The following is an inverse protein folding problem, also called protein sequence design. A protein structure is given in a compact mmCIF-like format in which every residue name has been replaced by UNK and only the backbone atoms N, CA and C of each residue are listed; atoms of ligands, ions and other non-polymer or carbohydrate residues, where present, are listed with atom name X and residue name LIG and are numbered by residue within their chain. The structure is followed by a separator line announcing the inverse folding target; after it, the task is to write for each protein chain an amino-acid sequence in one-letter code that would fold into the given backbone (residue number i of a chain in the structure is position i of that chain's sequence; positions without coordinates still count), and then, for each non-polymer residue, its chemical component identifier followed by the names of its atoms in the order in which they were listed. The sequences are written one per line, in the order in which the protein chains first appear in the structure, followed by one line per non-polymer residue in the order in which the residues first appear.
data_IF_437528014921
#
_entry.id   IF_437528014921
#
_cell.length_a   1.000
_cell.length_b   1.000
_cell.length_c   1.000
_cell.angle_alpha   90.00
_cell.angle_beta   90.00
_cell.angle_gamma   90.00
#
_symmetry.space_group_name_H-M   'P 1'
#
loop_
_entity.id
_entity.type
_entity.pdbx_description
1 polymer ?
#
# COMPACT_ATOMS: atom_id res chain seq x y z
N UNK A 1 -22.54 -14.62 -22.14
CA UNK A 1 -21.78 -15.44 -21.89
C UNK A 1 -20.20 -14.89 -21.64
N UNK A 2 -19.81 -14.05 -22.53
CA UNK A 2 -17.85 -13.63 -22.71
C UNK A 2 -17.92 -13.17 -21.47
N UNK A 3 -18.68 -12.47 -20.80
CA UNK A 3 -18.22 -11.85 -19.22
C UNK A 3 -17.99 -12.40 -18.05
N UNK A 4 -18.90 -13.87 -18.38
CA UNK A 4 -18.61 -14.55 -17.38
C UNK A 4 -16.76 -15.48 -17.13
N UNK A 5 -16.73 -15.74 -18.80
CA UNK A 5 -15.49 -16.44 -18.82
C UNK A 5 -14.47 -15.11 -18.59
N UNK A 6 -14.13 -14.19 -19.05
CA UNK A 6 -13.35 -13.50 -18.53
C UNK A 6 -13.47 -12.90 -16.51
N UNK A 7 -14.59 -13.20 -16.09
CA UNK A 7 -14.59 -12.99 -14.86
C UNK A 7 -13.54 -14.20 -14.59
N UNK A 8 -14.18 -15.47 -14.48
CA UNK A 8 -13.33 -16.56 -14.35
C UNK A 8 -11.92 -16.51 -14.46
N UNK A 9 -11.54 -16.21 -15.53
CA UNK A 9 -10.04 -16.48 -16.23
C UNK A 9 -9.55 -15.25 -15.45
N UNK A 10 -9.92 -14.05 -14.72
CA UNK A 10 -9.42 -13.11 -14.00
C UNK A 10 -9.13 -13.68 -13.01
N UNK A 11 -10.02 -14.46 -11.95
CA UNK A 11 -10.05 -15.01 -10.97
C UNK A 11 -8.77 -16.25 -11.06
N UNK A 12 -8.64 -17.30 -12.31
CA UNK A 12 -7.82 -17.74 -11.92
C UNK A 12 -6.39 -17.50 -11.61
N UNK A 13 -6.02 -16.42 -12.83
CA UNK A 13 -4.84 -15.78 -12.90
C UNK A 13 -4.36 -15.19 -11.17
N UNK A 14 -5.72 -14.32 -10.95
CA UNK A 14 -5.40 -13.79 -9.54
C UNK A 14 -4.62 -14.67 -8.49
N UNK A 15 -5.74 -15.92 -8.56
CA UNK A 15 -5.33 -16.99 -7.37
C UNK A 15 -3.84 -17.23 -7.47
N UNK A 16 -3.54 -17.80 -8.91
CA UNK A 16 -2.57 -18.19 -9.28
C UNK A 16 -0.72 -17.14 -9.07
N UNK A 17 -1.19 -15.99 -9.61
CA UNK A 17 -0.66 -14.63 -9.15
C UNK A 17 -0.50 -14.88 -7.87
N UNK A 18 -1.37 -15.33 -6.23
CA UNK A 18 -1.44 -15.18 -4.99
C UNK A 18 -0.56 -16.55 -4.69
N UNK A 19 -0.41 -17.45 -5.38
CA UNK A 19 0.56 -18.45 -4.65
C UNK A 19 2.01 -18.55 -5.68
N UNK A 20 2.20 -17.27 -6.21
CA UNK A 20 3.37 -17.11 -7.08
C UNK A 20 4.00 -16.01 -5.74
N UNK A 21 2.98 -15.29 -5.45
CA UNK A 21 3.48 -13.93 -4.58
C UNK A 21 4.15 -15.12 -3.02
N UNK A 22 3.15 -15.88 -2.57
CA UNK A 22 3.47 -16.63 -1.30
C UNK A 22 4.80 -17.29 -1.71
N UNK A 23 4.91 -18.10 -2.73
CA UNK A 23 6.55 -18.78 -2.90
C UNK A 23 7.75 -17.88 -2.77
N UNK A 24 7.15 -16.75 -3.58
CA UNK A 24 8.08 -15.03 -3.36
C UNK A 24 8.61 -14.64 -2.32
N UNK A 25 7.16 -14.82 -0.94
CA UNK A 25 7.49 -14.75 -0.09
C UNK A 25 8.15 -15.24 0.98
N UNK A 26 7.97 -16.75 0.95
CA UNK A 26 8.77 -18.19 1.59
C UNK A 26 10.43 -17.88 1.06
N UNK A 27 10.47 -17.61 -0.01
CA UNK A 27 11.83 -17.63 -0.29
C UNK A 27 12.39 -16.63 0.24
N UNK A 28 11.69 -15.78 0.03
CA UNK A 28 12.50 -14.28 0.96
C UNK A 28 12.50 -14.14 2.59
N UNK A 29 11.62 -14.86 2.89
CA UNK A 29 11.96 -15.18 4.37
C UNK A 29 12.97 -15.26 5.25
N UNK A 30 14.41 -14.62 5.07
CA UNK A 30 15.27 -14.91 5.89
C UNK A 30 15.12 -14.00 7.25
N UNK A 31 15.50 -14.53 7.97
CA UNK A 31 15.93 -14.01 9.38
C UNK A 31 15.94 -12.66 9.42
N UNK A 32 16.14 -11.76 8.29
CA UNK A 32 16.56 -10.15 8.40
C UNK A 32 15.38 -9.61 7.98
N UNK A 33 14.37 -10.42 7.14
CA UNK A 33 12.87 -9.90 6.81
C UNK A 33 12.34 -9.81 7.86
N UNK A 34 11.98 -10.98 8.76
CA UNK A 34 11.62 -11.17 9.32
C UNK A 34 11.47 -10.43 10.87
N UNK A 35 12.75 -10.55 10.89
CA UNK A 35 13.37 -9.14 12.37
C UNK A 35 12.76 -8.19 11.99
N UNK A 36 12.54 -7.53 10.76
CA UNK A 36 12.45 -6.07 9.87
C UNK A 36 10.60 -6.19 9.99
N UNK A 37 10.41 -6.97 9.62
CA UNK A 37 8.80 -6.88 9.37
C UNK A 37 7.96 -7.04 11.31
N UNK A 38 8.62 -7.84 12.01
CA UNK A 38 8.47 -8.01 13.19
C UNK A 38 8.42 -7.13 14.35
N UNK A 39 9.73 -5.66 14.11
CA UNK A 39 10.00 -4.29 14.66
C UNK A 39 8.86 -3.74 14.41
N UNK A 40 8.62 -3.51 13.07
CA UNK A 40 7.77 -2.71 12.28
C UNK A 40 6.14 -3.42 12.92
N UNK A 41 5.61 -4.53 12.93
CA UNK A 41 4.42 -5.12 13.83
C UNK A 41 4.44 -5.36 15.19
N UNK A 42 5.64 -5.19 16.18
CA UNK A 42 5.96 -5.38 17.86
C UNK A 42 4.07 -5.29 18.07
N UNK A 43 3.49 -4.25 18.07
CA UNK A 43 2.39 -3.17 18.81
C UNK A 43 1.25 -3.25 17.87
N UNK A 44 -0.09 -3.76 18.25
CA UNK A 44 -1.03 -3.41 17.31
C UNK A 44 -1.44 -2.14 16.76
N UNK A 45 -1.57 -1.08 17.74
CA UNK A 45 -1.11 0.51 16.93
C UNK A 45 -0.09 0.76 16.15
N UNK A 46 0.68 0.51 16.40
CA UNK A 46 1.93 0.11 15.66
C UNK A 46 2.08 -0.31 13.93
N UNK A 47 1.47 -1.31 13.66
CA UNK A 47 1.35 -2.21 13.45
C UNK A 47 -0.02 -1.55 12.25
N UNK A 48 -1.16 -0.95 12.82
CA UNK A 48 -2.03 -0.55 12.26
C UNK A 48 -1.09 1.05 11.25
N UNK A 49 -0.51 1.55 12.30
CA UNK A 49 -0.27 2.88 11.49
C UNK A 49 0.57 2.93 10.16
N UNK A 50 1.55 1.78 10.46
CA UNK A 50 2.17 1.02 9.57
C UNK A 50 2.07 1.32 8.30
N UNK A 51 0.33 0.03 8.49
CA UNK A 51 -0.27 -0.21 7.21
C UNK A 51 -0.92 0.73 6.51
N UNK A 52 -1.33 1.69 7.80
CA UNK A 52 -1.96 3.23 7.00
C UNK A 52 -1.06 3.48 5.69
N UNK A 53 1.00 4.05 6.23
CA UNK A 53 1.58 4.71 5.33
C UNK A 53 1.61 3.77 3.83
N UNK A 54 2.12 2.52 4.18
CA UNK A 54 2.43 1.53 3.58
C UNK A 54 1.67 1.40 2.43
N UNK A 55 -0.25 1.63 2.77
CA UNK A 55 -1.35 1.61 1.63
C UNK A 55 -1.02 2.88 0.90
N UNK A 56 -0.68 4.15 1.62
CA UNK A 56 -0.49 4.98 0.82
C UNK A 56 0.33 5.07 -0.16
N UNK A 57 1.30 4.68 0.18
CA UNK A 57 2.45 4.12 -0.49
C UNK A 57 2.28 3.31 -1.84
N UNK A 58 1.96 1.87 -1.25
CA UNK A 58 1.60 0.67 -2.28
C UNK A 58 -0.03 1.36 -3.14
N UNK A 59 -0.39 2.49 -2.81
CA UNK A 59 -2.06 2.42 -3.52
C UNK A 59 -2.71 1.50 -3.73
N UNK A 60 -2.56 0.41 -2.76
CA UNK A 60 -3.06 -1.19 -3.07
C UNK A 60 -3.28 -1.76 -2.30
N UNK A 61 -4.60 -1.93 -1.20
CA UNK A 61 -5.45 -2.36 0.05
C UNK A 61 -5.00 -4.05 -0.54
N UNK A 62 -5.31 -4.19 -1.73
CA UNK A 62 -5.60 -5.84 -2.24
C UNK A 62 -4.09 -6.31 -2.20
N UNK A 63 -3.36 -5.51 -2.58
CA UNK A 63 -2.06 -6.38 -2.64
C UNK A 63 -1.13 -6.20 -1.69
N UNK A 64 -1.58 -5.46 -0.40
CA UNK A 64 -1.21 -5.49 0.95
C UNK A 64 -2.10 -6.75 1.73
N UNK A 65 -2.73 -6.73 1.60
CA UNK A 65 -3.44 -8.08 2.13
C UNK A 65 -3.45 -9.40 1.81
N UNK A 66 -2.57 -9.62 0.92
CA UNK A 66 -2.17 -10.72 0.40
C UNK A 66 -0.84 -10.81 0.63
N UNK A 67 0.09 -9.83 0.98
CA UNK A 67 1.39 -9.99 1.30
C UNK A 67 1.28 -10.76 2.52
N UNK A 68 0.19 -9.89 3.39
CA UNK A 68 0.16 -10.20 4.79
C UNK A 68 -0.67 -11.39 5.28
N UNK A 69 -1.39 -11.74 4.15
CA UNK A 69 -2.21 -13.43 4.32
C UNK A 69 -1.28 -13.97 4.04
N UNK A 70 -0.29 -14.26 3.28
CA UNK A 70 1.44 -14.61 2.66
C UNK A 70 2.47 -15.14 4.08
N UNK A 71 1.88 -13.94 5.02
CA UNK A 71 3.25 -14.38 6.09
C UNK A 71 2.41 -14.84 6.64
N UNK A 72 1.23 -14.35 7.03
CA UNK A 72 0.70 -15.71 7.96
C UNK A 72 0.70 -17.12 7.71
N UNK A 73 0.35 -17.31 6.38
CA UNK A 73 0.50 -18.68 6.10
C UNK A 73 1.64 -19.17 5.75
N UNK A 74 2.44 -18.81 6.22
CA UNK A 74 4.17 -18.94 6.41
C UNK A 74 4.36 -18.87 8.10
N UNK A 75 3.59 -18.65 8.41
CA UNK A 75 4.11 -18.84 9.92
C UNK A 75 4.80 -17.29 10.64
N UNK A 76 5.40 -17.03 9.77
CA UNK A 76 6.11 -15.50 9.94
C UNK A 76 5.56 -14.61 10.63
N UNK A 77 4.07 -14.21 10.63
CA UNK A 77 3.03 -13.09 10.98
C UNK A 77 2.01 -14.10 11.67
N UNK A 78 1.78 -14.04 13.29
CA UNK A 78 0.62 -14.49 14.36
C UNK A 78 -0.62 -13.85 13.44
N UNK A 79 -1.73 -14.66 12.95
CA UNK A 79 -3.28 -14.03 12.56
C UNK A 79 -3.49 -13.04 13.39
N UNK A 80 -3.67 -13.12 14.71
CA UNK A 80 -3.62 -12.04 15.74
C UNK A 80 -3.07 -10.95 15.46
N UNK A 81 -1.65 -10.72 15.11
CA UNK A 81 -1.07 -9.29 14.59
C UNK A 81 -1.25 -8.74 13.25
N UNK A 82 -1.82 -9.75 12.59
CA UNK A 82 -2.74 -9.04 10.89
C UNK A 82 -3.74 -8.02 11.02
N UNK A 83 -4.16 -8.99 11.87
CA UNK A 83 -5.87 -7.83 12.35
C UNK A 83 -5.68 -6.76 12.15
N UNK A 84 -4.77 -5.88 13.35
CA UNK A 84 -4.68 -4.62 13.11
C UNK A 84 -4.46 -4.15 11.68
N UNK A 85 -3.43 -5.16 10.94
CA UNK A 85 -2.46 -4.69 10.03
C UNK A 85 -3.86 -4.30 8.51
N UNK A 86 -4.59 -5.27 8.40
CA UNK A 86 -5.48 -5.26 7.64
C UNK A 86 -6.77 -4.32 8.15
N UNK A 87 -6.83 -3.78 8.99
CA UNK A 87 -7.94 -2.61 9.62
C UNK A 87 -6.86 -1.18 9.22
N UNK A 88 -5.36 -0.99 9.61
CA UNK A 88 -4.91 -0.22 8.61
C UNK A 88 -4.89 -0.01 7.33
N UNK A 89 -4.94 -0.87 6.41
CA UNK A 89 -4.60 -1.00 4.87
C UNK A 89 -6.31 -0.17 4.71
N UNK A 90 -7.10 -1.10 5.01
CA UNK A 90 -8.43 -0.25 4.50
C UNK A 90 -8.81 1.20 4.71
N UNK A 91 -8.59 1.65 6.23
CA UNK A 91 -8.24 3.07 6.24
C UNK A 91 -7.15 3.68 5.61
N UNK A 92 -6.34 3.24 4.99
CA UNK A 92 -4.92 4.04 4.48
C UNK A 92 -5.34 4.26 2.97
N UNK A 93 -6.35 3.28 2.54
CA UNK A 93 -6.76 3.94 1.39
C UNK A 93 -7.70 4.78 1.16
N UNK A 94 -8.31 4.99 2.37
CA UNK A 94 -9.73 6.79 2.62
C UNK A 94 -8.94 7.28 2.95
N UNK A 95 -7.71 7.53 3.17
CA UNK A 95 -6.62 8.60 3.62
C UNK A 95 -6.23 9.20 2.61
N UNK A 96 -6.08 8.66 1.38
CA UNK A 96 -5.34 8.95 0.19
C UNK A 96 -6.54 9.63 -0.48
N UNK A 97 -7.77 9.32 -0.54
CA UNK A 97 -8.61 9.80 -0.90
C UNK A 97 -9.67 10.89 -0.67
N UNK A 98 -9.69 11.01 0.87
CA UNK A 98 -9.47 12.30 1.72
C UNK A 98 -9.21 13.20 1.43
N UNK A 99 -7.45 12.96 1.33
CA UNK A 99 -6.59 13.85 1.20
C UNK A 99 -6.70 14.48 -0.22
N UNK A 100 -6.73 13.94 -0.68
CA UNK A 100 -7.32 14.73 -2.38
C UNK A 100 -8.75 15.25 -2.28
N UNK A 101 -9.68 15.26 -1.55
CA UNK A 101 -11.09 15.64 -1.32
C UNK A 101 -10.94 16.64 -0.57
N UNK A 102 -10.03 16.82 0.14
CA UNK A 102 -9.53 18.52 1.01
C UNK A 102 -9.52 19.40 -0.60
N UNK A 103 -10.63 20.38 -0.18
CA UNK A 103 -10.69 21.53 -1.33
C UNK A 103 -8.91 21.80 -1.45
N UNK A 104 -8.41 21.63 -2.15
CA UNK A 104 -6.69 21.91 -2.80
C UNK A 104 -7.31 23.54 -3.93
N UNK A 105 -8.48 23.86 -3.98
CA UNK A 105 -8.19 24.95 -4.60
C UNK A 105 -7.23 26.18 -4.32
N UNK A 106 -7.15 26.68 -3.24
CA UNK A 106 -6.28 27.69 -2.95
C UNK A 106 -5.13 26.92 -3.02
N UNK A 107 -4.36 25.76 -2.33
CA UNK A 107 -3.31 25.02 -2.46
C UNK A 107 -2.86 25.41 -4.34
N UNK A 108 -3.49 25.06 -4.91
CA UNK A 108 -3.78 24.72 -6.29
C UNK A 108 -3.18 26.09 -6.70
N UNK A 109 -3.70 27.16 -6.89
CA UNK A 109 -3.58 28.53 -6.96
C UNK A 109 -2.46 29.00 -6.76
N UNK A 110 -1.96 28.68 -5.08
CA UNK A 110 -0.42 28.62 -4.82
C UNK A 110 0.54 28.71 -4.74
N UNK A 111 0.09 27.33 -5.64
CA UNK A 111 1.46 26.57 -6.44
C UNK A 111 1.91 27.29 -7.74
N UNK A 112 0.55 27.59 -8.73
CA UNK A 112 0.59 27.94 -9.82
C UNK A 112 1.40 29.50 -9.51
N UNK A 113 0.86 30.15 -8.69
CA UNK A 113 1.85 31.34 -9.25
C UNK A 113 2.59 31.50 -8.37
N UNK A 114 2.99 30.80 -7.34
CA UNK A 114 4.69 30.53 -6.87
C UNK A 114 5.47 29.48 -7.96
N UNK A 115 5.26 29.06 -8.78
CA UNK A 115 5.33 28.26 -10.19
C UNK A 115 5.94 29.38 -10.96
N UNK A 116 4.56 30.30 -11.30
CA UNK A 116 4.89 31.57 -12.38
C UNK A 116 6.19 31.98 -11.87
N UNK A 117 6.21 32.83 -10.72
CA UNK A 117 7.46 33.76 -9.96
C UNK A 117 8.20 32.67 -10.46
N UNK A 118 8.93 31.97 -9.66
CA UNK A 118 9.63 31.10 -9.88
C UNK A 118 10.61 31.37 -11.58
N UNK A 119 9.70 30.93 -12.81
CA UNK A 119 9.68 30.72 -13.73
C UNK A 119 9.91 32.49 -14.39
N UNK A 120 9.71 32.79 -13.97
CA UNK A 120 9.86 34.52 -13.73
C UNK A 120 11.44 34.83 -13.53
N UNK A 121 11.87 34.64 -12.65
CA UNK A 121 12.92 35.11 -11.98
C UNK A 121 14.25 34.04 -12.62
N UNK A 122 13.85 32.70 -12.72
CA UNK A 122 14.49 31.41 -13.40
C UNK A 122 14.91 31.89 -14.86
N UNK A 123 14.36 32.88 -15.64
CA UNK A 123 14.63 33.19 -16.97
C UNK A 123 16.18 33.83 -16.65
N UNK A 124 16.47 34.50 -16.15
CA UNK A 124 17.81 35.44 -15.94
C UNK A 124 19.29 34.31 -15.44
N UNK A 125 19.46 33.32 -16.52
CA UNK A 125 20.65 32.99 -16.40
C UNK A 125 21.09 32.11 -18.12
N UNK A 126 20.52 32.90 -19.39
CA UNK A 126 21.77 32.28 -20.32
C UNK A 126 21.45 33.68 -20.99
#
# INVERSE_FOLDING_TARGET
MMAIIYFCALIFIFLWSMGLLRKGLMALASSRIEKSLLLFTDHPVKAFLVSIVFTGVLQSSSAFMVIVIGFVSTGILSFKKSIPMILGTNIGSTFTTEFIAIKMDVFMWVLIIAGLVCILFGRTSF
#
